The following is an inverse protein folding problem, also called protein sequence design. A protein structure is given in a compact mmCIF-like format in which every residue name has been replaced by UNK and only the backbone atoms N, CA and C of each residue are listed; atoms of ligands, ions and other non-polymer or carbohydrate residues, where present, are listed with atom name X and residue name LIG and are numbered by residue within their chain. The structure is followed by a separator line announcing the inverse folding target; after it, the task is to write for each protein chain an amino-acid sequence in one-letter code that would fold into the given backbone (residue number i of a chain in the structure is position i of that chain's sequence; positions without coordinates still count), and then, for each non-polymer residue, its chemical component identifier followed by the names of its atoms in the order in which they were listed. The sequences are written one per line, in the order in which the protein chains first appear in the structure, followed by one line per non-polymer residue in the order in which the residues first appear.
data_IF_584935278110
#
_entry.id   IF_584935278110
#
_cell.length_a   1.000
_cell.length_b   1.000
_cell.length_c   1.000
_cell.angle_alpha   90.00
_cell.angle_beta   90.00
_cell.angle_gamma   90.00
#
_symmetry.space_group_name_H-M   'P 1'
#
loop_
_entity.id
_entity.type
_entity.pdbx_description
1 polymer ?
#
# COMPACT_ATOMS: atom_id res chain seq x y z
N UNK A 1 17.88 -32.03 7.07
CA UNK A 1 17.12 -31.52 8.42
C UNK A 1 17.36 -30.30 8.67
N UNK A 2 17.06 -29.19 8.31
CA UNK A 2 16.99 -28.14 8.93
C UNK A 2 15.67 -27.61 9.43
N UNK A 3 16.43 -27.44 10.92
CA UNK A 3 15.52 -26.55 11.73
C UNK A 3 14.61 -24.87 11.66
N UNK A 4 13.37 -25.26 12.02
CA UNK A 4 12.33 -24.07 11.98
C UNK A 4 12.74 -23.32 12.68
N UNK A 5 13.34 -21.70 12.64
CA UNK A 5 13.39 -20.80 13.70
C UNK A 5 12.49 -20.42 13.98
N UNK A 6 12.07 -21.38 15.10
CA UNK A 6 10.79 -20.84 15.78
C UNK A 6 10.97 -18.72 16.34
N UNK A 7 10.78 -17.86 15.68
CA UNK A 7 10.67 -17.00 16.16
C UNK A 7 9.72 -16.79 17.41
N UNK A 8 10.54 -16.53 18.75
CA UNK A 8 9.25 -16.73 19.72
C UNK A 8 9.54 -15.10 19.45
N UNK A 9 7.95 -15.50 19.58
CA UNK A 9 6.95 -14.04 19.46
C UNK A 9 7.25 -13.61 21.38
N UNK A 10 7.73 -13.11 21.54
CA UNK A 10 7.69 -12.15 22.81
C UNK A 10 6.12 -12.13 23.16
N UNK A 11 5.14 -12.31 23.67
CA UNK A 11 3.61 -12.59 24.12
C UNK A 11 3.60 -10.53 24.69
N UNK A 12 3.67 -10.00 23.47
CA UNK A 12 3.12 -9.06 23.35
C UNK A 12 1.54 -8.75 24.06
N UNK A 13 1.18 -8.53 25.08
CA UNK A 13 0.14 -8.73 26.13
C UNK A 13 -0.95 -7.59 25.42
N UNK A 14 -1.02 -7.33 24.22
CA UNK A 14 -2.01 -6.99 23.30
C UNK A 14 -3.38 -7.32 23.85
N UNK A 15 -4.53 -6.70 24.62
CA UNK A 15 -5.34 -7.27 25.24
C UNK A 15 -6.61 -6.34 23.69
N UNK A 16 -6.92 -7.25 23.15
CA UNK A 16 -8.38 -6.25 22.10
C UNK A 16 -9.22 -7.05 22.81
N UNK A 17 -9.67 -6.67 23.72
CA UNK A 17 -10.79 -6.22 24.65
C UNK A 17 -12.14 -4.96 23.94
N UNK A 18 -11.72 -4.35 22.96
CA UNK A 18 -12.70 -3.71 22.60
C UNK A 18 -14.16 -3.99 21.59
N UNK A 19 -14.93 -3.26 21.07
CA UNK A 19 -15.77 -3.43 20.59
C UNK A 19 -15.74 -4.44 18.64
N UNK A 20 -14.18 -4.41 18.47
CA UNK A 20 -13.80 -4.88 17.24
C UNK A 20 -13.09 -5.98 17.56
N UNK A 21 -12.84 -6.99 18.87
CA UNK A 21 -12.65 -7.87 19.24
C UNK A 21 -12.49 -9.23 18.03
N UNK A 22 -13.85 -9.54 17.31
CA UNK A 22 -14.12 -10.23 16.12
C UNK A 22 -13.04 -9.85 14.95
N UNK A 23 -12.50 -8.70 15.03
CA UNK A 23 -11.12 -8.53 13.77
C UNK A 23 -9.71 -8.86 14.31
N UNK A 24 -9.08 -9.58 15.35
CA UNK A 24 -8.10 -10.06 15.75
C UNK A 24 -8.52 -11.48 14.87
N UNK A 25 -9.50 -12.15 15.01
CA UNK A 25 -9.69 -13.71 14.34
C UNK A 25 -8.84 -13.23 12.93
N UNK A 26 -9.75 -12.18 12.62
CA UNK A 26 -9.19 -12.01 10.99
C UNK A 26 -7.75 -12.16 10.56
N UNK A 27 -7.09 -10.85 11.38
CA UNK A 27 -6.18 -10.96 10.83
C UNK A 27 -5.07 -11.63 11.46
N UNK A 28 -5.40 -12.03 12.64
CA UNK A 28 -4.23 -13.30 12.96
C UNK A 28 -4.43 -14.67 11.74
N UNK A 29 -5.69 -15.16 11.53
CA UNK A 29 -5.69 -15.86 10.26
C UNK A 29 -5.48 -15.29 9.02
N UNK A 30 -5.21 -14.23 8.48
CA UNK A 30 -4.63 -13.58 7.29
C UNK A 30 -3.58 -13.10 7.41
N UNK A 31 -3.51 -12.82 8.56
CA UNK A 31 -1.46 -12.44 8.70
C UNK A 31 -0.96 -12.59 9.58
N UNK A 32 -0.56 -13.94 9.59
CA UNK A 32 0.49 -14.83 10.22
C UNK A 32 1.73 -14.39 9.70
N UNK A 33 2.49 -13.89 10.98
CA UNK A 33 4.03 -13.01 10.94
C UNK A 33 4.66 -14.65 10.90
N UNK A 34 5.88 -13.95 9.61
CA UNK A 34 6.91 -15.07 9.28
C UNK A 34 6.44 -16.41 8.26
N UNK A 35 4.86 -16.00 7.86
CA UNK A 35 4.83 -16.78 6.80
C UNK A 35 5.07 -16.98 5.28
N UNK A 36 6.15 -16.03 5.11
CA UNK A 36 6.75 -15.54 3.80
C UNK A 36 5.97 -14.61 2.97
N UNK A 37 4.74 -14.12 3.53
CA UNK A 37 3.65 -13.77 3.24
C UNK A 37 4.41 -11.94 2.79
N UNK A 38 3.87 -11.46 1.81
CA UNK A 38 3.84 -9.97 2.27
C UNK A 38 2.74 -9.20 1.76
N UNK A 39 2.15 -7.98 2.61
CA UNK A 39 0.70 -7.29 2.61
C UNK A 39 1.06 -6.66 1.27
N UNK A 40 0.32 -6.73 0.28
CA UNK A 40 0.21 -5.95 -1.08
C UNK A 40 -0.78 -4.91 -1.69
N UNK A 41 -1.17 -3.87 -2.03
CA UNK A 41 -2.42 -3.14 -2.09
C UNK A 41 -3.51 -2.75 -1.00
N UNK A 42 -2.66 -2.80 0.35
CA UNK A 42 -2.83 -2.14 1.35
C UNK A 42 -3.46 -3.31 1.93
N UNK A 43 -4.49 -4.36 1.64
CA UNK A 43 -5.22 -5.11 2.68
C UNK A 43 -4.97 -6.52 1.85
N UNK A 44 -4.37 -7.11 0.68
CA UNK A 44 -4.04 -8.49 0.18
C UNK A 44 -2.95 -8.67 0.31
N UNK A 45 -2.83 -9.78 0.55
CA UNK A 45 -1.32 -10.81 0.78
C UNK A 45 -0.96 -11.49 -0.48
N UNK A 46 0.23 -11.43 -0.92
CA UNK A 46 1.03 -12.26 -1.30
C UNK A 46 1.90 -13.44 -1.15
N UNK A 47 2.24 -14.28 -1.83
CA UNK A 47 3.81 -14.97 -1.39
C UNK A 47 5.08 -13.97 -1.80
N UNK A 48 5.82 -14.25 -1.16
CA UNK A 48 7.71 -13.51 -1.32
C UNK A 48 7.64 -13.93 -2.26
N UNK A 49 8.00 -12.99 -3.51
CA UNK A 49 8.89 -13.46 -4.29
C UNK A 49 10.48 -13.69 -4.01
N UNK A 50 10.96 -13.04 -3.26
CA UNK A 50 12.29 -12.94 -2.32
C UNK A 50 12.40 -13.55 -1.26
N UNK A 51 13.72 -14.09 -0.80
CA UNK A 51 13.84 -14.65 0.51
C UNK A 51 13.30 -13.71 1.46
N UNK A 52 12.88 -13.91 2.99
CA UNK A 52 12.82 -12.63 3.88
C UNK A 52 14.29 -12.45 4.11
N UNK A 53 13.79 -10.68 4.42
CA UNK A 53 15.79 -9.80 4.46
C UNK A 53 16.48 -10.33 5.45
N UNK A 54 17.36 -10.67 5.52
CA UNK A 54 18.26 -11.09 7.17
C UNK A 54 18.51 -10.07 7.91
N UNK A 55 18.28 -10.03 9.09
CA UNK A 55 17.93 -9.47 10.22
C UNK A 55 19.16 -8.14 10.12
N UNK A 56 19.65 -7.56 9.60
CA UNK A 56 20.70 -6.82 9.30
C UNK A 56 19.82 -5.77 8.47
N UNK A 57 19.33 -6.64 7.24
CA UNK A 57 18.80 -5.57 6.09
C UNK A 57 17.72 -5.01 6.81
N UNK A 58 16.81 -5.91 7.62
CA UNK A 58 15.60 -5.51 8.38
C UNK A 58 15.76 -4.56 8.95
N UNK A 59 17.27 -4.39 10.09
CA UNK A 59 17.29 -3.36 10.88
C UNK A 59 17.65 -2.05 10.10
N UNK A 60 18.08 -2.14 8.94
CA UNK A 60 18.48 -1.47 8.13
C UNK A 60 18.02 -0.45 7.21
N UNK A 61 16.39 -1.01 6.55
CA UNK A 61 15.17 -0.70 6.66
C UNK A 61 14.40 -0.23 7.37
N UNK A 62 14.28 -0.33 8.79
CA UNK A 62 13.31 -0.13 10.03
C UNK A 62 14.35 1.35 10.25
N UNK A 63 15.94 1.53 10.19
CA UNK A 63 16.70 2.72 10.12
C UNK A 63 16.01 3.68 8.93
N UNK A 64 16.00 3.52 7.82
CA UNK A 64 15.53 4.30 7.29
C UNK A 64 13.82 4.73 7.21
N UNK A 65 12.82 3.43 7.65
CA UNK A 65 11.63 4.23 7.64
C UNK A 65 11.11 5.33 9.06
N UNK A 66 12.32 5.15 9.94
CA UNK A 66 11.69 6.08 10.98
C UNK A 66 12.86 7.39 10.80
N UNK A 67 13.53 7.34 10.05
CA UNK A 67 14.30 8.62 9.10
C UNK A 67 13.52 9.05 8.34
N UNK A 68 12.71 8.68 7.41
CA UNK A 68 12.61 8.84 6.35
C UNK A 68 10.75 8.93 6.16
N UNK A 69 10.22 8.46 7.57
CA UNK A 69 8.34 8.39 7.94
C UNK A 69 8.10 7.71 6.37
N UNK A 70 8.19 7.03 5.70
CA UNK A 70 8.04 5.56 4.85
C UNK A 70 7.50 4.67 5.29
N UNK A 71 6.01 4.37 5.19
CA UNK A 71 5.22 3.02 5.74
C UNK A 71 5.09 2.21 4.37
N UNK A 72 5.89 2.61 3.31
CA UNK A 72 5.48 1.66 1.94
C UNK A 72 7.16 1.60 0.89
N UNK A 73 6.99 0.17 0.90
CA UNK A 73 8.59 -0.83 0.38
C UNK A 73 8.49 0.45 -1.13
N UNK A 74 9.69 0.38 -1.94
CA UNK A 74 10.25 0.73 -2.60
C UNK A 74 9.45 0.71 -3.86
N UNK A 75 8.76 -0.65 -4.16
CA UNK A 75 8.36 -1.04 -5.44
C UNK A 75 6.69 -0.83 -5.26
N UNK A 76 6.42 -0.59 -3.91
CA UNK A 76 4.81 0.22 -3.76
C UNK A 76 4.81 1.39 -4.00
N UNK A 77 5.71 2.38 -3.56
CA UNK A 77 6.01 3.13 -4.35
C UNK A 77 6.09 3.76 -6.18
N UNK A 78 6.80 2.66 -6.26
CA UNK A 78 7.03 3.02 -8.06
C UNK A 78 5.76 2.09 -8.65
N UNK A 79 4.77 1.28 -8.07
CA UNK A 79 3.23 1.01 -8.93
C UNK A 79 2.47 1.84 -8.34
N UNK A 80 2.38 2.57 -7.28
CA UNK A 80 1.58 3.95 -7.06
C UNK A 80 1.67 4.87 -8.10
N UNK A 81 2.91 5.27 -8.26
CA UNK A 81 3.84 6.33 -9.03
C UNK A 81 2.98 6.13 -10.46
N UNK A 82 3.35 4.79 -11.15
CA UNK A 82 2.61 4.35 -12.69
C UNK A 82 1.28 4.65 -12.63
N UNK A 83 0.27 3.74 -11.61
CA UNK A 83 -1.00 3.55 -11.60
C UNK A 83 -1.10 5.09 -11.69
N UNK A 84 -0.67 6.43 -10.78
CA UNK A 84 -1.30 7.96 -10.72
C UNK A 84 -0.81 8.71 -12.14
N UNK A 85 0.35 8.08 -12.69
CA UNK A 85 0.82 8.92 -13.87
C UNK A 85 -0.11 8.06 -15.14
N UNK A 86 -0.51 6.96 -15.11
CA UNK A 86 -2.06 6.59 -16.25
C UNK A 86 -3.42 6.84 -15.85
N UNK A 87 -3.79 7.21 -14.54
CA UNK A 87 -4.80 8.08 -14.13
C UNK A 87 -4.58 9.26 -14.68
N UNK A 88 -3.35 10.31 -14.53
CA UNK A 88 -3.38 11.41 -15.40
C UNK A 88 -3.69 11.82 -17.03
N UNK A 89 -2.85 10.09 -17.76
CA UNK A 89 -3.31 10.47 -18.88
C UNK A 89 -4.35 10.18 -19.36
N UNK A 90 -5.51 8.87 -18.40
CA UNK A 90 -7.04 9.32 -18.29
C UNK A 90 -7.61 10.42 -18.59
N UNK A 91 -7.34 11.09 -17.37
CA UNK A 91 -7.58 12.31 -17.13
C UNK A 91 -7.88 13.38 -18.19
N UNK A 92 -6.89 13.28 -18.80
CA UNK A 92 -5.91 14.53 -20.10
C UNK A 92 -7.20 14.10 -21.44
N UNK A 93 -7.12 12.39 -21.55
CA UNK A 93 -8.25 12.37 -22.51
C UNK A 93 -9.56 12.96 -22.53
N UNK A 94 -9.86 12.40 -21.41
CA UNK A 94 -11.43 12.81 -20.44
C UNK A 94 -11.46 14.43 -20.54
N UNK A 95 -10.60 14.55 -20.22
CA UNK A 95 -10.86 16.43 -20.17
C UNK A 95 -10.68 16.86 -22.03
N UNK A 96 -9.70 16.54 -22.65
CA UNK A 96 -9.61 16.76 -23.73
C UNK A 96 -10.83 16.26 -24.77
N UNK A 97 -11.74 15.39 -24.66
CA UNK A 97 -13.59 15.26 -24.83
C UNK A 97 -14.06 15.93 -24.07
N UNK A 98 -14.22 16.13 -23.49
CA UNK A 98 -15.49 16.77 -22.74
C UNK A 98 -14.98 18.59 -23.46
N UNK A 99 -14.00 19.22 -23.72
CA UNK A 99 -13.65 20.43 -24.14
C UNK A 99 -14.31 20.24 -26.37
N UNK A 100 -14.23 19.16 -26.43
CA UNK A 100 -14.29 18.33 -27.92
C UNK A 100 -15.51 18.34 -28.38
N UNK A 101 -16.27 18.04 -27.69
CA UNK A 101 -18.04 17.37 -27.33
C UNK A 101 -19.02 18.35 -26.38
N UNK A 102 -19.85 18.74 -27.35
CA UNK A 102 -21.06 19.76 -26.79
C UNK A 102 -21.61 19.31 -25.58
N UNK A 103 -20.63 19.20 -24.50
CA UNK A 103 -21.11 19.06 -23.06
C UNK A 103 -21.21 20.10 -22.22
N UNK A 104 -22.50 20.26 -21.63
CA UNK A 104 -22.58 21.23 -20.69
C UNK A 104 -21.68 21.41 -19.62
N UNK A 105 -21.24 23.15 -19.48
CA UNK A 105 -20.19 23.43 -18.47
C UNK A 105 -19.96 22.50 -17.46
N UNK A 106 -20.95 22.49 -16.14
CA UNK A 106 -21.57 21.92 -15.13
C UNK A 106 -20.70 19.86 -15.22
N UNK A 107 -20.81 19.27 -16.56
CA UNK A 107 -20.24 18.07 -16.60
C UNK A 107 -18.90 18.10 -16.54
N UNK A 108 -18.36 19.00 -16.77
CA UNK A 108 -17.07 19.48 -16.55
C UNK A 108 -16.05 19.07 -14.94
N UNK A 109 -16.67 19.65 -14.49
CA UNK A 109 -16.47 19.32 -13.20
C UNK A 109 -16.09 17.65 -12.40
N UNK A 110 -16.79 16.67 -13.10
CA UNK A 110 -16.29 15.21 -13.49
C UNK A 110 -15.17 14.61 -13.35
N UNK A 111 -14.15 15.77 -14.05
CA UNK A 111 -12.58 15.50 -13.66
C UNK A 111 -11.98 15.33 -13.16
N UNK A 112 -12.64 16.12 -11.71
CA UNK A 112 -12.48 16.52 -10.67
C UNK A 112 -11.43 14.97 -9.82
N UNK A 113 -12.77 13.88 -10.43
CA UNK A 113 -12.47 12.69 -9.26
C UNK A 113 -11.78 11.98 -10.03
N UNK A 114 -11.33 11.58 -11.03
CA UNK A 114 -10.33 10.94 -11.51
C UNK A 114 -8.60 11.58 -11.43
N UNK A 115 -9.00 13.10 -11.32
CA UNK A 115 -7.44 14.21 -11.22
C UNK A 115 -7.31 13.43 -9.98
N UNK A 116 -8.04 14.08 -8.84
CA UNK A 116 -7.74 13.71 -7.53
C UNK A 116 -7.40 12.21 -7.18
N UNK A 117 -8.25 10.96 -7.69
CA UNK A 117 -7.23 10.23 -7.36
C UNK A 117 -6.05 9.46 -7.87
N UNK A 118 -5.96 10.14 -9.16
CA UNK A 118 -4.05 10.41 -9.94
C UNK A 118 -3.70 10.79 -9.38
N UNK A 119 -3.90 12.56 -8.60
CA UNK A 119 -2.70 12.90 -7.56
C UNK A 119 -2.70 12.03 -6.08
N UNK A 120 -3.53 11.51 -5.91
CA UNK A 120 -3.56 10.91 -4.39
C UNK A 120 -2.69 9.67 -4.42
N UNK A 121 -2.74 8.74 -5.44
CA UNK A 121 -1.95 7.60 -5.99
C UNK A 121 0.12 8.51 -5.64
N UNK A 122 -0.19 10.03 -6.92
CA UNK A 122 1.52 10.32 -7.20
C UNK A 122 1.93 10.91 -5.80
N UNK A 123 0.81 11.68 -5.11
CA UNK A 123 1.09 12.23 -3.18
C UNK A 123 1.74 10.95 -2.27
N UNK A 124 0.94 10.13 -2.95
CA UNK A 124 1.07 8.50 -2.11
C UNK A 124 2.32 8.00 -2.16
N UNK A 125 2.76 8.18 -3.69
CA UNK A 125 4.26 7.42 -3.99
C UNK A 125 5.44 8.41 -3.70
N UNK A 126 5.40 9.81 -3.74
CA UNK A 126 6.34 10.93 -3.40
C UNK A 126 6.34 10.66 -1.44
N UNK A 127 5.37 10.83 -0.90
CA UNK A 127 5.12 10.61 0.85
C UNK A 127 5.77 9.50 1.14
N UNK A 128 5.73 8.25 0.32
CA UNK A 128 5.47 6.65 1.06
C UNK A 128 4.68 6.52 1.92
N UNK A 129 3.14 7.01 2.09
CA UNK A 129 2.23 6.76 2.61
C UNK A 129 1.30 5.49 1.28
#
# INVERSE_FOLDING_TARGET
GLGRVRVNAEKNDFKNDGPFQFMKLVIDEQFVPGEGKQVYNGVLTKDLDKPVPSQQEQLALREEAKKNLVNIGKDERERRRKIGQIGYGITLVAAAALIYFPVPAFARLGIYFPLALAQGFIASANEGL
#
